data_IF_622126714224
#
_entry.id   IF_622126714224
#
_cell.length_a   1.000
_cell.length_b   1.000
_cell.length_c   1.000
_cell.angle_alpha   90.00
_cell.angle_beta   90.00
_cell.angle_gamma   90.00
#
_symmetry.space_group_name_H-M   'P 1'
#
loop_
_entity.id
_entity.type
_entity.pdbx_description
1 polymer ?
#
# COMPACT_ATOMS: atom_id res chain seq x y z
N UNK A 1 -4.30 -12.26 57.60
CA UNK A 1 -3.95 -12.25 56.39
C UNK A 1 -4.08 -11.03 55.75
N UNK A 2 -3.15 -10.38 55.26
CA UNK A 2 -2.97 -8.75 54.72
C UNK A 2 -3.15 -9.28 53.10
N UNK A 3 -4.45 -8.43 52.96
CA UNK A 3 -5.14 -8.46 51.00
C UNK A 3 -4.40 -7.72 50.24
N UNK A 4 -3.24 -8.39 49.58
CA UNK A 4 -2.22 -7.58 48.44
C UNK A 4 -3.22 -7.05 47.84
N UNK A 5 -3.30 -5.61 47.22
CA UNK A 5 -4.23 -5.44 46.29
C UNK A 5 -3.08 -5.42 45.05
N UNK A 6 -3.44 -6.57 43.66
CA UNK A 6 -3.02 -6.10 42.71
C UNK A 6 -2.70 -4.50 42.11
N UNK A 7 -2.10 -3.94 41.62
CA UNK A 7 -1.84 -3.04 41.09
C UNK A 7 -1.81 -2.83 39.72
N UNK A 8 -2.55 -3.20 38.36
CA UNK A 8 -2.40 -3.22 37.41
C UNK A 8 -1.72 -1.88 36.41
N UNK A 9 -0.41 -1.78 35.44
CA UNK A 9 0.03 -0.95 34.94
C UNK A 9 0.06 -1.16 33.71
N UNK A 10 -0.03 -0.20 32.90
CA UNK A 10 0.30 0.03 31.29
C UNK A 10 1.04 0.56 30.78
N UNK A 11 1.80 0.43 30.08
CA UNK A 11 3.30 1.20 29.77
C UNK A 11 2.97 1.36 27.88
N UNK A 12 3.36 2.61 27.51
CA UNK A 12 2.77 2.66 25.90
C UNK A 12 4.05 3.54 25.87
N UNK A 13 4.67 2.58 24.61
CA UNK A 13 5.96 3.08 23.75
C UNK A 13 5.23 4.04 22.59
N UNK A 14 5.93 4.68 22.39
CA UNK A 14 5.94 5.83 21.25
C UNK A 14 7.10 6.17 20.52
N UNK A 15 6.65 5.76 19.14
CA UNK A 15 8.31 5.17 18.41
C UNK A 15 7.37 6.23 17.15
N UNK A 16 8.91 7.43 16.92
CA UNK A 16 8.55 7.66 15.13
C UNK A 16 9.58 6.78 14.17
N UNK A 17 9.56 6.76 13.07
CA UNK A 17 9.69 5.90 12.01
C UNK A 17 9.39 6.52 10.67
N UNK A 18 9.67 5.88 9.46
CA UNK A 18 9.46 6.10 8.18
C UNK A 18 8.00 5.33 7.32
N UNK A 19 7.17 5.68 6.40
CA UNK A 19 6.69 4.85 5.63
C UNK A 19 6.60 5.08 3.95
N UNK A 20 7.22 4.31 3.40
CA UNK A 20 7.53 3.86 1.93
C UNK A 20 6.29 3.02 1.57
N UNK A 21 5.90 3.69 0.42
CA UNK A 21 5.28 3.47 -0.96
C UNK A 21 6.11 2.71 -1.50
N UNK A 22 6.05 1.47 -2.05
CA UNK A 22 6.62 0.85 -2.98
C UNK A 22 5.80 0.10 -4.00
N UNK A 23 5.64 1.02 -5.41
CA UNK A 23 4.84 0.98 -6.76
C UNK A 23 3.65 1.57 -6.43
N UNK A 24 3.49 2.46 -5.14
CA UNK A 24 2.16 3.25 -4.41
C UNK A 24 1.04 2.46 -3.88
N UNK A 25 1.26 1.07 -3.75
CA UNK A 25 0.14 -0.03 -3.11
C UNK A 25 0.74 -0.53 -2.10
N UNK A 26 2.28 -1.31 -2.26
CA UNK A 26 2.49 -1.92 -1.34
C UNK A 26 3.02 -0.73 0.07
N UNK A 27 2.64 -0.93 0.94
CA UNK A 27 3.29 -0.11 2.18
C UNK A 27 4.45 -0.66 3.02
N UNK A 28 5.72 -0.40 3.30
CA UNK A 28 6.69 -1.21 4.19
C UNK A 28 7.11 0.03 4.98
N UNK A 29 7.49 -0.63 6.02
CA UNK A 29 7.80 0.21 7.56
C UNK A 29 8.97 -0.30 8.27
N UNK A 30 9.82 0.76 8.91
CA UNK A 30 10.60 0.42 9.77
C UNK A 30 9.79 0.07 10.80
N UNK A 31 8.74 0.24 11.43
CA UNK A 31 8.36 0.26 12.53
C UNK A 31 7.46 -1.39 12.62
N UNK A 32 6.87 -1.83 11.91
CA UNK A 32 5.86 -2.97 12.16
C UNK A 32 5.49 -3.62 10.57
N UNK A 33 5.43 -4.75 10.09
CA UNK A 33 4.76 -5.40 8.78
C UNK A 33 3.72 -4.82 9.20
N UNK A 34 3.22 -3.40 7.84
CA UNK A 34 2.31 -3.61 7.57
C UNK A 34 1.78 -3.67 5.96
N UNK A 35 2.27 -4.82 5.71
CA UNK A 35 1.77 -4.84 3.92
C UNK A 35 0.28 -5.25 3.62
N UNK A 36 -0.18 -5.63 4.52
CA UNK A 36 -1.90 -5.80 4.08
C UNK A 36 -2.47 -4.57 4.82
N UNK A 37 -2.09 -3.16 5.06
CA UNK A 37 -2.43 -2.12 5.36
C UNK A 37 -3.32 -1.05 4.50
N UNK A 38 -4.32 -0.62 4.44
CA UNK A 38 -4.32 0.49 3.28
C UNK A 38 -3.59 1.82 3.48
N UNK A 39 -3.20 2.10 2.80
CA UNK A 39 -2.54 3.29 2.69
C UNK A 39 -3.53 4.69 2.92
N UNK A 40 -4.84 5.00 2.06
CA UNK A 40 -5.58 5.70 2.52
C UNK A 40 -6.82 5.79 3.53
N UNK A 41 -6.15 5.00 5.09
CA UNK A 41 -6.42 5.09 6.23
C UNK A 41 -5.94 5.70 7.67
N UNK A 42 -4.88 6.10 6.72
CA UNK A 42 -3.81 6.75 7.83
C UNK A 42 -3.52 6.00 9.32
N UNK A 43 -3.50 4.72 9.03
CA UNK A 43 -3.31 3.66 10.04
C UNK A 43 -3.57 2.12 9.96
N UNK A 44 -2.79 1.54 10.95
CA UNK A 44 -2.44 0.07 10.78
C UNK A 44 -2.74 -0.27 12.24
N UNK A 45 -3.41 -1.28 12.53
CA UNK A 45 -3.70 -2.02 13.49
C UNK A 45 -2.87 -3.35 13.55
N UNK A 46 -2.01 -3.51 14.53
CA UNK A 46 -1.25 -5.01 14.13
C UNK A 46 -1.50 -5.62 15.11
N UNK A 47 -1.10 -7.29 15.66
CA UNK A 47 -0.88 -7.97 16.83
C UNK A 47 -0.09 -6.79 17.64
N UNK A 48 0.59 -6.43 17.53
CA UNK A 48 1.39 -5.89 18.42
C UNK A 48 2.06 -4.15 18.79
N UNK A 49 1.28 -3.21 17.53
CA UNK A 49 1.45 -1.97 17.51
C UNK A 49 0.04 -1.16 16.87
N UNK A 50 -0.12 0.12 16.79
CA UNK A 50 -0.85 0.79 16.33
C UNK A 50 0.37 2.11 15.60
N UNK A 51 0.39 1.38 14.00
CA UNK A 51 1.03 2.45 13.40
C UNK A 51 0.32 3.27 12.47
N UNK A 52 0.40 4.45 12.60
CA UNK A 52 -0.17 5.66 12.13
C UNK A 52 0.22 6.85 11.27
N UNK A 53 -0.15 7.22 10.06
CA UNK A 53 0.46 8.24 9.27
C UNK A 53 -0.64 9.27 8.82
N UNK A 54 0.14 10.21 8.19
CA UNK A 54 -0.67 11.28 7.81
C UNK A 54 -1.55 10.81 6.39
N UNK A 55 -2.50 10.55 5.63
CA UNK A 55 -3.45 9.63 4.76
C UNK A 55 -3.33 10.73 3.69
N UNK A 56 -3.17 11.94 3.98
CA UNK A 56 -3.18 13.12 2.43
C UNK A 56 -1.47 13.18 1.71
N UNK A 57 -0.57 12.69 3.18
CA UNK A 57 0.95 12.97 1.93
C UNK A 57 1.08 11.88 1.39
N UNK A 58 0.14 10.61 1.99
CA UNK A 58 0.57 9.20 1.15
C UNK A 58 -0.30 8.84 -0.50
N UNK A 59 -1.55 9.94 0.34
CA UNK A 59 -2.66 9.93 -1.23
C UNK A 59 -2.26 10.66 -2.12
N UNK A 60 -1.65 11.62 -2.26
CA UNK A 60 -2.08 12.80 -2.90
C UNK A 60 -0.54 13.02 -3.78
N UNK A 61 -0.18 11.74 -3.88
CA UNK A 61 1.05 11.05 -5.08
C UNK A 61 -0.14 10.61 -5.93
N UNK A 62 -0.57 10.46 -6.74
CA UNK A 62 -0.76 9.69 -8.19
C UNK A 62 0.32 9.22 -8.46
N UNK A 63 0.67 7.78 -8.55
CA UNK A 63 1.21 6.70 -8.51
C UNK A 63 1.95 6.62 -9.99
N UNK A 64 0.98 6.63 -10.73
CA UNK A 64 1.09 7.12 -12.42
C UNK A 64 0.53 8.45 -12.32
N UNK A 65 1.55 9.48 -13.51
CA UNK A 65 1.59 10.92 -14.34
C UNK A 65 1.12 10.24 -15.73
N UNK A 66 -0.02 11.02 -15.98
CA UNK A 66 -0.64 10.69 -17.86
C UNK A 66 0.86 10.94 -18.44
N UNK A 67 1.04 10.48 -19.54
CA UNK A 67 1.86 10.87 -20.67
C UNK A 67 1.69 11.61 -21.51
N UNK A 68 0.01 10.78 -22.18
CA UNK A 68 -0.50 11.88 -22.90
C UNK A 68 -1.49 11.05 -23.48
N UNK A 69 -2.59 11.01 -24.77
CA UNK A 69 -2.78 10.32 -25.26
C UNK A 69 -2.61 10.12 -26.81
N UNK A 70 -2.84 8.98 -27.40
CA UNK A 70 -1.60 8.22 -28.53
C UNK A 70 -2.83 7.08 -28.84
N UNK A 71 -2.68 7.82 -30.81
CA UNK A 71 -3.21 6.42 -30.92
C UNK A 71 -2.56 5.05 -31.37
N UNK A 72 -3.30 3.70 -31.12
CA UNK A 72 -2.91 2.45 -30.88
C UNK A 72 -3.45 1.76 -31.86
N UNK A 73 -2.60 0.83 -32.46
CA UNK A 73 -2.69 -0.12 -33.30
C UNK A 73 -2.87 -1.12 -32.51
N UNK A 74 -3.91 -1.94 -32.24
CA UNK A 74 -4.01 -3.63 -31.71
C UNK A 74 -3.65 -4.73 -32.77
N UNK A 75 -2.92 -5.61 -31.91
CA UNK A 75 -2.79 -6.91 -32.29
C UNK A 75 -2.83 -8.17 -31.65
N UNK A 76 -3.99 -8.88 -31.24
CA UNK A 76 -4.28 -9.53 -30.02
C UNK A 76 -3.83 -8.75 -28.87
N UNK A 77 -3.18 -9.38 -28.05
CA UNK A 77 -2.99 -8.57 -26.74
C UNK A 77 -1.64 -7.47 -27.05
N UNK A 78 -0.99 -7.22 -28.38
CA UNK A 78 -0.07 -6.51 -28.59
C UNK A 78 -0.80 -4.97 -28.78
N UNK A 79 -0.15 -4.08 -28.78
CA UNK A 79 -0.57 -2.60 -28.63
C UNK A 79 1.00 -1.57 -29.12
N UNK A 80 0.55 -1.81 -30.52
CA UNK A 80 1.57 -0.42 -30.80
C UNK A 80 0.88 0.86 -30.99
N UNK A 81 2.12 1.41 -30.46
CA UNK A 81 1.99 2.92 -30.35
C UNK A 81 2.99 3.54 -31.02
N UNK A 82 2.96 4.33 -32.31
CA UNK A 82 3.88 4.85 -33.77
C UNK A 82 4.80 5.89 -32.73
N UNK A 83 4.16 6.99 -32.48
CA UNK A 83 4.24 8.03 -31.74
C UNK A 83 5.59 7.81 -30.29
N UNK A 84 5.35 6.93 -29.66
CA UNK A 84 5.74 6.50 -28.62
C UNK A 84 7.04 5.67 -29.51
N UNK A 85 7.21 4.85 -29.93
CA UNK A 85 7.94 3.71 -31.11
C UNK A 85 8.19 2.80 -29.63
N UNK A 86 6.69 2.68 -29.31
CA UNK A 86 6.43 1.78 -28.07
C UNK A 86 5.62 0.19 -28.71
N UNK A 87 5.99 -1.16 -27.98
CA UNK A 87 4.96 -2.10 -27.98
C UNK A 87 4.60 -2.75 -26.32
N UNK A 88 3.77 -2.60 -26.34
CA UNK A 88 3.01 -2.90 -25.06
C UNK A 88 2.30 -4.37 -25.06
N UNK A 89 2.58 -4.98 -24.17
CA UNK A 89 1.83 -6.57 -23.89
C UNK A 89 0.91 -6.57 -22.75
N UNK A 90 -0.37 -7.13 -23.06
CA UNK A 90 -0.89 -7.80 -21.96
C UNK A 90 -0.61 -9.21 -21.47
N UNK A 91 -0.45 -9.13 -20.37
CA UNK A 91 -0.42 -10.35 -19.49
C UNK A 91 -2.00 -10.43 -19.43
N UNK A 92 -2.73 -11.73 -19.80
CA UNK A 92 -3.80 -12.40 -19.19
C UNK A 92 -3.82 -12.74 -17.55
N UNK A 93 -4.77 -11.79 -16.61
CA UNK A 93 -4.57 -12.47 -15.27
C UNK A 93 -5.49 -13.12 -15.08
N UNK A 94 -5.04 -14.87 -14.71
CA UNK A 94 -5.90 -15.43 -14.79
C UNK A 94 -6.75 -15.25 -12.95
N UNK A 95 -7.70 -14.68 -12.75
CA UNK A 95 -8.58 -14.26 -11.97
C UNK A 95 -8.62 -15.56 -11.10
N UNK A 96 -8.06 -15.27 -9.99
CA UNK A 96 -8.23 -16.59 -9.10
C UNK A 96 -9.38 -16.26 -8.46
N UNK A 97 -10.13 -17.31 -8.06
CA UNK A 97 -11.85 -17.24 -7.87
C UNK A 97 -11.40 -16.59 -6.28
N UNK A 98 -12.17 -16.15 -5.90
CA UNK A 98 -12.77 -15.54 -4.64
C UNK A 98 -13.79 -16.74 -4.08
N UNK A 99 -12.73 -17.09 -2.68
CA UNK A 99 -13.57 -17.75 -1.77
C UNK A 99 -14.88 -17.48 -1.59
N UNK A 100 -15.81 -17.89 -1.40
CA UNK A 100 -17.21 -17.70 -1.28
C UNK A 100 -17.24 -18.40 -0.09
#
# INVERSE_FOLDING_TARGET
MLRVKCQSTSNFALTEGEIFLYDGRELVSNLDDIRNCMVQKGKCVTNTSIVSWNNTDATNHCLYRKIGRFDATRYGNHFVIDELQALLITKKTTQLPIPT
#
